data_IF_874755620196
#
_entry.id   IF_874755620196
#
_cell.length_a   1.000
_cell.length_b   1.000
_cell.length_c   1.000
_cell.angle_alpha   90.00
_cell.angle_beta   90.00
_cell.angle_gamma   90.00
#
_symmetry.space_group_name_H-M   'P 1'
#
loop_
_entity.id
_entity.type
_entity.pdbx_description
1 polymer ?
#
# COMPACT_ATOMS: atom_id res chain seq x y z
N UNK A 1 56.02 40.81 76.68
CA UNK A 1 56.77 41.98 76.10
C UNK A 1 58.29 41.62 75.45
N UNK A 2 58.36 41.69 73.73
CA UNK A 2 59.61 41.68 73.26
C UNK A 2 59.79 40.74 71.86
N UNK A 3 59.86 42.08 71.01
CA UNK A 3 60.69 41.48 69.60
C UNK A 3 60.64 40.33 69.72
N UNK A 4 60.90 39.91 67.90
CA UNK A 4 61.33 39.41 67.07
C UNK A 4 61.00 39.46 65.73
N UNK A 5 60.90 39.92 64.58
CA UNK A 5 62.02 39.42 63.66
C UNK A 5 61.62 38.99 62.16
N UNK A 6 61.64 40.14 60.75
CA UNK A 6 61.91 39.26 59.79
C UNK A 6 62.51 38.06 59.55
N UNK A 7 62.46 36.92 58.75
CA UNK A 7 63.45 36.76 57.66
C UNK A 7 62.23 36.10 56.90
N UNK A 8 62.70 36.19 55.36
CA UNK A 8 62.38 35.21 54.10
C UNK A 8 62.60 33.51 54.06
N UNK A 9 61.97 33.02 53.32
CA UNK A 9 62.54 31.46 52.94
C UNK A 9 61.35 31.07 51.95
N UNK A 10 61.73 31.08 50.90
CA UNK A 10 61.79 30.69 49.52
C UNK A 10 60.70 29.53 49.18
N UNK A 11 60.08 29.16 48.53
CA UNK A 11 59.78 28.07 47.28
C UNK A 11 59.90 26.74 47.75
N UNK A 12 58.42 26.17 47.31
CA UNK A 12 58.31 24.43 46.27
C UNK A 12 57.26 24.79 45.94
N UNK A 13 57.39 24.97 44.60
CA UNK A 13 56.38 24.36 43.41
C UNK A 13 56.10 23.09 43.56
N UNK A 14 54.53 23.02 43.55
CA UNK A 14 54.43 21.24 43.45
C UNK A 14 52.88 21.95 42.76
N UNK A 15 53.47 21.27 41.56
CA UNK A 15 52.16 21.83 40.19
C UNK A 15 51.25 20.30 40.05
N UNK A 16 50.04 20.28 41.26
CA UNK A 16 49.18 19.46 41.11
C UNK A 16 48.08 19.52 39.69
N UNK A 17 48.29 19.28 38.54
CA UNK A 17 47.63 19.14 37.58
C UNK A 17 46.30 18.11 38.11
N UNK A 18 44.99 18.98 38.33
CA UNK A 18 43.52 18.61 37.90
C UNK A 18 43.30 18.18 37.24
N UNK A 19 43.07 16.57 36.53
CA UNK A 19 42.51 16.55 35.23
C UNK A 19 41.07 16.60 35.50
N UNK A 20 40.20 17.52 35.62
CA UNK A 20 38.78 17.69 35.04
C UNK A 20 38.28 16.71 34.24
N UNK A 21 37.96 15.70 34.99
CA UNK A 21 37.05 14.68 33.81
C UNK A 21 35.46 14.86 33.21
N UNK A 22 35.43 15.59 32.44
CA UNK A 22 34.32 15.99 31.73
C UNK A 22 33.78 15.01 31.18
N UNK A 23 32.69 14.43 32.42
CA UNK A 23 31.68 13.68 31.95
C UNK A 23 30.78 13.92 31.00
N UNK A 24 30.93 14.04 29.40
CA UNK A 24 29.90 14.28 28.44
C UNK A 24 28.92 13.13 28.21
N UNK A 25 27.93 13.83 29.10
CA UNK A 25 26.56 12.24 28.62
C UNK A 25 26.52 12.85 27.41
N UNK A 26 26.07 11.72 26.61
CA UNK A 26 25.64 12.12 25.40
C UNK A 26 23.97 12.32 25.32
N UNK A 27 23.77 13.47 24.85
CA UNK A 27 22.52 13.67 24.59
C UNK A 27 21.91 12.85 23.88
N UNK A 28 21.18 12.26 24.52
CA UNK A 28 20.21 10.83 23.81
C UNK A 28 19.70 11.48 22.83
N UNK A 29 19.95 11.56 21.68
CA UNK A 29 18.87 11.54 20.02
C UNK A 29 17.82 11.00 20.49
N UNK A 30 17.08 11.51 20.66
CA UNK A 30 15.58 10.59 20.46
C UNK A 30 15.52 10.55 19.12
N UNK A 31 15.37 8.92 18.59
CA UNK A 31 15.55 8.62 17.53
C UNK A 31 14.17 8.87 16.87
N UNK A 32 14.39 9.05 15.58
CA UNK A 32 13.00 9.83 15.18
C UNK A 32 11.69 8.57 15.16
N UNK A 33 10.77 9.05 15.75
CA UNK A 33 9.85 8.07 15.68
C UNK A 33 9.68 7.44 14.12
N UNK A 34 9.55 5.61 14.15
CA UNK A 34 9.50 5.34 13.52
C UNK A 34 8.03 5.75 12.53
N UNK A 35 8.63 6.21 11.90
CA UNK A 35 7.06 6.84 10.49
C UNK A 35 6.56 5.25 10.40
N UNK A 36 4.80 5.87 11.09
CA UNK A 36 4.09 4.88 10.78
C UNK A 36 3.71 4.12 9.57
N UNK A 37 4.19 3.29 9.03
CA UNK A 37 4.98 2.67 8.17
C UNK A 37 3.58 2.02 7.55
N UNK A 38 2.61 1.78 8.11
CA UNK A 38 0.82 0.97 7.51
C UNK A 38 0.47 2.66 6.39
N UNK A 39 0.73 3.78 6.36
CA UNK A 39 0.83 4.70 5.49
C UNK A 39 1.68 4.59 4.36
N UNK A 40 2.16 4.13 4.24
CA UNK A 40 3.38 4.11 3.36
C UNK A 40 2.69 3.54 1.62
N UNK A 41 3.57 4.34 0.73
CA UNK A 41 3.08 3.65 -0.85
C UNK A 41 3.94 2.10 -0.71
N UNK A 42 3.11 1.61 -1.29
CA UNK A 42 3.20 -0.08 -1.54
C UNK A 42 4.71 -0.29 -2.92
N UNK A 43 5.13 0.91 -3.12
CA UNK A 43 6.53 0.57 -4.18
C UNK A 43 6.82 2.26 -5.10
N UNK A 44 7.37 1.43 -5.88
CA UNK A 44 8.26 2.89 -6.77
C UNK A 44 6.85 3.23 -7.49
N UNK A 45 6.40 4.55 -8.23
CA UNK A 45 5.45 5.09 -8.85
C UNK A 45 6.15 6.07 -9.86
N UNK A 46 5.06 6.07 -11.01
CA UNK A 46 5.55 6.96 -12.15
C UNK A 46 4.53 7.80 -12.14
N UNK A 47 4.34 8.56 -13.15
CA UNK A 47 3.11 9.50 -14.05
C UNK A 47 1.90 8.27 -14.62
N UNK A 48 0.66 8.42 -14.33
CA UNK A 48 -0.02 7.16 -15.45
C UNK A 48 0.41 6.57 -17.00
N UNK A 49 0.32 5.62 -17.13
CA UNK A 49 0.97 4.90 -18.31
C UNK A 49 -0.20 4.36 -18.55
N UNK A 50 -1.00 4.70 -19.86
CA UNK A 50 -2.20 4.17 -20.59
C UNK A 50 -1.92 2.49 -21.32
N UNK A 51 -0.63 2.49 -21.42
CA UNK A 51 -0.02 1.18 -22.11
C UNK A 51 -0.47 0.14 -20.77
N UNK A 52 -0.54 0.29 -19.77
CA UNK A 52 -0.69 -0.68 -18.81
C UNK A 52 -1.93 -0.37 -18.21
N UNK A 53 -2.83 0.48 -18.39
CA UNK A 53 -4.56 0.70 -18.20
C UNK A 53 -5.18 -0.49 -19.11
N UNK A 54 -4.69 -0.17 -20.56
CA UNK A 54 -5.23 -0.78 -21.93
C UNK A 54 -4.64 -2.37 -21.16
N UNK A 55 -3.61 -2.98 -20.98
CA UNK A 55 -3.61 -4.38 -20.44
C UNK A 55 -4.59 -5.01 -19.40
N UNK A 56 -5.07 -3.91 -18.62
CA UNK A 56 -5.72 -4.63 -17.33
C UNK A 56 -7.32 -4.35 -17.50
N UNK A 57 -7.53 -3.05 -18.09
CA UNK A 57 -8.73 -3.11 -17.98
C UNK A 57 -9.59 -4.13 -18.55
N UNK A 58 -10.83 -4.30 -17.36
CA UNK A 58 -11.89 -4.15 -18.39
C UNK A 58 -13.46 -3.83 -18.82
N UNK A 59 -13.27 -2.42 -18.83
CA UNK A 59 -14.17 -1.01 -19.13
C UNK A 59 -13.52 -0.39 -20.28
N UNK A 60 -13.26 -0.84 -21.12
CA UNK A 60 -12.27 -0.18 -22.54
C UNK A 60 -12.54 1.07 -23.25
N UNK A 61 -14.00 1.45 -22.73
CA UNK A 61 -14.95 3.14 -23.25
C UNK A 61 -14.10 3.77 -22.24
N UNK A 62 -14.24 3.63 -20.92
CA UNK A 62 -13.82 5.00 -20.01
C UNK A 62 -12.48 5.32 -20.31
N UNK A 63 -11.35 5.24 -21.30
CA UNK A 63 -10.01 5.23 -21.57
C UNK A 63 -9.81 6.77 -21.61
N UNK A 64 -10.95 7.90 -21.93
CA UNK A 64 -10.86 9.53 -22.44
C UNK A 64 -10.87 10.02 -20.99
N UNK A 65 -11.92 9.59 -20.36
CA UNK A 65 -11.79 9.53 -18.79
C UNK A 65 -10.82 9.54 -17.48
N UNK A 66 -10.43 8.38 -18.01
CA UNK A 66 -8.97 7.64 -17.40
C UNK A 66 -7.99 8.76 -17.44
N UNK A 67 -7.32 9.04 -18.50
CA UNK A 67 -6.73 9.50 -19.07
C UNK A 67 -6.48 11.06 -18.22
N UNK A 68 -7.87 11.87 -18.59
CA UNK A 68 -8.37 12.81 -17.96
C UNK A 68 -8.13 13.02 -16.88
N UNK A 69 -8.60 12.42 -16.18
CA UNK A 69 -8.68 12.11 -14.27
C UNK A 69 -7.23 11.78 -14.06
N UNK A 70 -6.67 10.72 -14.87
CA UNK A 70 -5.39 10.72 -14.35
C UNK A 70 -4.48 12.06 -13.95
N UNK A 71 -4.46 12.96 -15.08
CA UNK A 71 -3.59 14.26 -15.27
C UNK A 71 -4.13 14.57 -14.29
N UNK A 72 -5.27 15.19 -13.91
CA UNK A 72 -5.67 16.22 -13.15
C UNK A 72 -5.83 16.04 -11.72
N UNK A 73 -5.66 14.83 -11.03
CA UNK A 73 -5.52 14.14 -9.85
C UNK A 73 -4.47 13.92 -9.62
N UNK A 74 -3.47 13.94 -10.89
CA UNK A 74 -2.53 14.01 -10.61
C UNK A 74 -1.53 12.41 -10.12
N UNK A 75 -2.21 11.22 -10.41
CA UNK A 75 -2.17 9.93 -10.21
C UNK A 75 -0.84 9.39 -10.14
N UNK A 76 -0.52 8.67 -9.10
CA UNK A 76 0.78 8.27 -8.86
C UNK A 76 0.40 6.71 -9.10
N UNK A 77 1.45 6.39 -10.34
CA UNK A 77 0.83 5.40 -11.12
C UNK A 77 1.95 3.90 -10.60
N UNK A 78 1.47 3.07 -10.09
CA UNK A 78 2.53 1.61 -9.78
C UNK A 78 3.31 0.82 -10.55
N UNK A 79 4.71 1.42 -10.42
CA UNK A 79 5.41 0.94 -12.06
C UNK A 79 6.02 -0.49 -11.51
N UNK A 80 5.65 -1.22 -10.33
CA UNK A 80 6.36 -2.52 -10.11
C UNK A 80 5.29 -3.78 -10.72
N UNK A 81 4.97 -4.76 -10.34
CA UNK A 81 4.33 -6.17 -10.79
C UNK A 81 4.51 -6.92 -9.69
N UNK A 82 4.54 -6.20 -8.38
CA UNK A 82 4.53 -7.07 -6.73
C UNK A 82 3.53 -7.40 -6.83
N UNK A 83 3.61 -8.87 -6.24
CA UNK A 83 1.89 -9.52 -5.72
C UNK A 83 0.94 -8.31 -5.67
N UNK A 84 -0.40 -8.42 -5.67
CA UNK A 84 -1.73 -7.34 -4.99
C UNK A 84 -2.35 -8.56 -4.77
N UNK A 85 -3.01 -8.43 -3.81
CA UNK A 85 -4.02 -9.20 -2.96
C UNK A 85 -5.89 -8.31 -3.18
N UNK A 86 -6.88 -9.44 -3.71
CA UNK A 86 -8.35 -8.82 -3.10
C UNK A 86 -9.04 -9.55 -2.70
N UNK A 87 -9.68 -8.93 -1.32
CA UNK A 87 -10.42 -9.85 -0.57
C UNK A 87 -12.00 -9.42 -1.63
N UNK A 88 -12.80 -10.84 -1.72
CA UNK A 88 -14.39 -10.99 -2.19
C UNK A 88 -14.71 -11.92 -1.68
N UNK A 89 -16.58 -11.45 -1.64
CA UNK A 89 -17.46 -12.65 -0.57
C UNK A 89 -18.19 -13.31 -1.61
N UNK A 90 -17.84 -12.23 -2.98
CA UNK A 90 -18.72 -13.30 -4.53
C UNK A 90 -17.91 -15.20 -4.29
N UNK A 91 -18.65 -16.16 -4.70
CA UNK A 91 -18.47 -17.49 -4.70
C UNK A 91 -18.23 -17.97 -5.84
N UNK A 92 -18.59 -17.09 -7.11
CA UNK A 92 -18.06 -17.45 -8.22
C UNK A 92 -16.67 -17.22 -9.31
N UNK A 93 -16.08 -17.74 -8.09
CA UNK A 93 -14.30 -17.87 -8.54
C UNK A 93 -13.65 -18.40 -9.74
N UNK A 94 -14.56 -19.26 -10.75
CA UNK A 94 -14.07 -19.22 -11.95
C UNK A 94 -14.86 -18.40 -12.86
N UNK A 95 -15.55 -17.93 -12.78
CA UNK A 95 -16.23 -16.94 -13.30
C UNK A 95 -15.53 -15.63 -13.28
N UNK A 96 -14.86 -15.40 -12.02
CA UNK A 96 -13.77 -14.24 -11.79
C UNK A 96 -12.80 -14.64 -12.52
N UNK A 97 -12.17 -15.63 -12.45
CA UNK A 97 -11.22 -16.11 -13.27
C UNK A 97 -11.23 -15.80 -15.22
N UNK A 98 -12.63 -16.33 -15.56
CA UNK A 98 -12.62 -16.19 -16.78
C UNK A 98 -12.63 -14.50 -17.70
N UNK A 99 -13.64 -13.75 -16.53
CA UNK A 99 -13.79 -12.14 -16.78
C UNK A 99 -13.24 -11.26 -16.17
N UNK A 100 -12.25 -11.34 -15.49
CA UNK A 100 -11.45 -10.37 -14.25
C UNK A 100 -12.43 -9.59 -13.48
N UNK A 101 -11.93 -9.20 -12.47
CA UNK A 101 -12.58 -8.27 -12.30
C UNK A 101 -13.36 -6.88 -12.87
N UNK A 102 -14.59 -7.28 -13.16
CA UNK A 102 -14.80 -5.89 -13.95
C UNK A 102 -15.86 -4.90 -12.33
N UNK A 103 -15.51 -3.65 -12.65
CA UNK A 103 -16.13 -2.74 -11.29
C UNK A 103 -18.00 -3.18 -12.26
N UNK A 104 -18.71 -2.71 -10.97
CA UNK A 104 -20.14 -2.43 -11.24
C UNK A 104 -20.50 -1.22 -11.89
N UNK A 105 -20.04 -0.51 -12.53
CA UNK A 105 -20.00 0.55 -13.10
C UNK A 105 -19.05 1.66 -13.78
N UNK A 106 -18.82 2.20 -14.74
CA UNK A 106 -18.31 3.15 -15.02
C UNK A 106 -18.33 5.12 -15.00
N UNK A 107 -18.37 4.77 -13.83
CA UNK A 107 -18.22 6.14 -13.25
C UNK A 107 -16.97 6.51 -12.45
N UNK A 108 -16.17 7.04 -12.81
CA UNK A 108 -15.01 7.48 -12.29
C UNK A 108 -15.30 8.95 -11.07
N UNK A 109 -15.50 8.58 -9.87
CA UNK A 109 -15.71 9.00 -8.61
C UNK A 109 -14.20 9.85 -8.46
N UNK A 110 -14.26 10.93 -7.88
CA UNK A 110 -13.02 11.42 -7.85
C UNK A 110 -12.43 10.72 -6.76
N UNK A 111 -11.06 10.05 -6.89
CA UNK A 111 -10.16 9.78 -5.91
C UNK A 111 -10.20 9.81 -4.55
N UNK A 112 -9.91 11.54 -4.38
CA UNK A 112 -10.18 11.84 -2.56
C UNK A 112 -11.86 11.54 -2.14
N UNK A 113 -12.60 11.20 -2.91
CA UNK A 113 -14.08 11.00 -2.21
C UNK A 113 -14.38 9.37 -2.13
N UNK A 114 -13.88 8.77 -3.41
CA UNK A 114 -13.36 6.97 -3.13
C UNK A 114 -12.74 6.60 -1.95
N UNK A 115 -11.66 7.22 -1.70
CA UNK A 115 -11.15 6.40 -0.38
C UNK A 115 -11.90 7.08 1.08
N UNK A 116 -12.64 7.54 1.23
CA UNK A 116 -13.42 8.14 2.14
C UNK A 116 -14.76 7.68 2.39
N UNK A 117 -15.18 7.31 1.33
CA UNK A 117 -16.79 7.11 1.14
C UNK A 117 -16.81 5.60 1.00
N UNK A 118 -15.79 4.97 0.56
CA UNK A 118 -15.66 3.94 -0.45
C UNK A 118 -16.52 3.95 -1.48
N UNK A 119 -16.45 3.24 -2.65
CA UNK A 119 -16.74 3.31 -3.94
C UNK A 119 -18.31 3.08 -3.70
N UNK A 120 -19.56 4.19 -4.85
CA UNK A 120 -20.87 4.01 -4.79
C UNK A 120 -21.40 2.15 -5.81
N UNK A 121 -21.99 1.97 -5.50
CA UNK A 121 -22.72 1.05 -6.88
C UNK A 121 -22.31 0.89 -8.26
N UNK A 122 -22.09 2.09 -8.52
CA UNK A 122 -21.57 2.30 -10.11
C UNK A 122 -20.11 2.70 -10.29
N UNK A 123 -19.44 2.42 -9.37
CA UNK A 123 -18.18 3.17 -9.48
C UNK A 123 -17.17 2.31 -10.28
N UNK A 124 -16.58 2.88 -11.35
CA UNK A 124 -15.28 2.59 -12.02
C UNK A 124 -13.88 1.47 -11.33
N UNK A 125 -14.07 2.15 -10.15
CA UNK A 125 -12.59 1.53 -9.04
C UNK A 125 -12.94 0.58 -8.58
N UNK A 126 -11.40 -0.61 -8.65
CA UNK A 126 -11.78 -1.52 -8.30
C UNK A 126 -10.14 -1.52 -7.11
N UNK A 127 -10.60 -1.54 -6.04
CA UNK A 127 -10.20 -1.96 -5.06
C UNK A 127 -8.86 -3.35 -5.05
N UNK A 128 -7.61 -3.23 -4.79
CA UNK A 128 -6.78 -4.25 -4.28
C UNK A 128 -5.88 -3.70 -2.91
N UNK A 129 -5.10 -4.46 -2.89
CA UNK A 129 -3.65 -4.05 -1.67
C UNK A 129 -2.56 -4.86 -1.87
N UNK A 130 -1.42 -4.12 -1.57
CA UNK A 130 -0.40 -5.20 -1.44
C UNK A 130 -0.05 -5.64 0.07
N UNK A 131 -0.89 -5.56 0.73
CA UNK A 131 -1.34 -6.01 1.96
C UNK A 131 -2.01 -7.45 2.36
N UNK A 132 -1.90 -8.67 2.09
CA UNK A 132 -2.62 -9.52 1.90
C UNK A 132 -3.33 -9.66 3.11
N UNK A 133 -2.95 -8.98 4.33
CA UNK A 133 -3.79 -9.45 5.64
C UNK A 133 -4.97 -8.35 5.57
N UNK A 134 -4.79 -7.34 4.82
CA UNK A 134 -5.81 -5.77 4.54
C UNK A 134 -6.92 -7.07 3.20
N UNK A 135 -6.60 -7.78 2.61
CA UNK A 135 -7.23 -8.58 1.76
C UNK A 135 -8.10 -9.37 2.76
N UNK A 136 -7.71 -10.33 3.53
CA UNK A 136 -8.26 -11.00 4.32
C UNK A 136 -9.09 -10.69 4.97
N UNK A 137 -9.29 -8.94 5.81
CA UNK A 137 -9.77 -8.05 6.68
C UNK A 137 -11.46 -8.42 5.86
N UNK A 138 -11.21 -7.98 4.49
CA UNK A 138 -12.01 -7.32 3.77
C UNK A 138 -13.10 -8.83 2.85
N UNK A 139 -12.13 -10.13 2.85
CA UNK A 139 -12.75 -11.15 2.08
C UNK A 139 -13.50 -11.60 3.53
N UNK A 140 -13.17 -11.28 4.76
CA UNK A 140 -14.24 -11.68 5.79
C UNK A 140 -15.52 -10.44 6.75
N UNK A 141 -15.23 -9.68 6.34
CA UNK A 141 -15.68 -8.73 6.93
C UNK A 141 -17.73 -9.12 7.19
N UNK A 142 -18.29 -9.38 6.39
CA UNK A 142 -19.17 -9.81 6.35
C UNK A 142 -19.84 -10.71 7.61
N UNK A 143 -21.15 -11.01 7.48
CA UNK A 143 -21.82 -12.03 8.73
C UNK A 143 -21.57 -13.73 8.66
N UNK A 144 -20.83 -13.75 7.38
CA UNK A 144 -20.54 -15.68 7.16
C UNK A 144 -18.95 -15.28 7.56
N UNK A 145 -18.36 -14.58 7.81
CA UNK A 145 -16.94 -14.24 8.35
C UNK A 145 -15.99 -15.09 7.32
N UNK A 146 -16.46 -15.30 5.75
CA UNK A 146 -15.84 -16.16 5.26
C UNK A 146 -15.78 -15.26 3.85
N UNK A 147 -14.60 -15.93 2.71
CA UNK A 147 -14.25 -15.39 1.81
C UNK A 147 -13.52 -15.52 1.37
N UNK A 148 -12.83 -15.03 0.05
CA UNK A 148 -11.66 -15.72 -1.13
C UNK A 148 -11.00 -14.50 -1.02
N UNK A 149 -9.66 -14.71 -0.88
CA UNK A 149 -8.49 -13.69 -0.87
C UNK A 149 -7.81 -13.90 -2.29
N UNK A 150 -8.25 -12.87 -3.59
CA UNK A 150 -7.80 -13.60 -4.55
C UNK A 150 -5.62 -12.61 -4.86
N UNK A 151 -5.01 -14.05 -5.25
CA UNK A 151 -3.32 -13.13 -6.02
C UNK A 151 -3.33 -12.79 -7.39
N UNK A 152 -2.74 -11.48 -7.39
CA UNK A 152 -2.99 -10.58 -8.48
C UNK A 152 -1.65 -10.51 -8.97
N UNK A 153 -1.36 -10.03 -10.22
CA UNK A 153 0.08 -9.75 -11.22
C UNK A 153 -0.42 -8.88 -12.44
N UNK A 154 -0.78 -8.12 -12.30
CA UNK A 154 -1.12 -6.80 -13.06
C UNK A 154 -0.30 -5.75 -12.73
N UNK A 155 0.12 -5.16 -14.19
CA UNK A 155 1.09 -3.94 -14.18
C UNK A 155 0.06 -3.00 -13.99
N UNK A 156 0.37 -1.71 -13.63
CA UNK A 156 -0.06 -0.40 -12.82
C UNK A 156 -0.88 -0.37 -12.16
N UNK A 157 -1.91 0.70 -11.89
CA UNK A 157 -2.79 0.99 -10.92
C UNK A 157 -2.50 2.10 -10.30
N UNK A 158 -3.14 2.79 -9.80
CA UNK A 158 -3.27 4.02 -8.51
C UNK A 158 -2.57 3.16 -7.20
N UNK A 159 -1.67 3.80 -7.07
CA UNK A 159 -0.88 3.60 -5.62
C UNK A 159 -1.66 4.73 -4.80
N UNK A 160 -2.55 4.84 -3.97
CA UNK A 160 -3.68 5.21 -3.60
C UNK A 160 -2.82 6.49 -2.41
N UNK A 161 -1.86 5.33 -1.68
CA UNK A 161 -1.06 6.59 -0.25
C UNK A 161 -0.32 7.55 -1.38
N UNK A 162 -0.01 6.86 -2.04
CA UNK A 162 1.26 8.04 -3.05
C UNK A 162 0.49 8.67 -3.31
N UNK A 163 -0.73 8.71 -4.03
CA UNK A 163 -1.42 9.61 -4.81
C UNK A 163 -2.10 10.78 -3.83
N UNK A 164 -2.49 10.32 -2.59
CA UNK A 164 -3.06 10.97 -1.36
C UNK A 164 -2.01 11.85 -0.92
N UNK A 165 -0.72 11.52 -0.41
CA UNK A 165 0.31 12.18 -0.03
C UNK A 165 0.53 13.36 -1.15
N UNK A 166 0.92 13.37 -2.09
CA UNK A 166 1.32 14.58 -3.31
C UNK A 166 -0.14 15.44 -3.73
N UNK A 167 -1.24 15.05 -3.37
CA UNK A 167 -2.62 16.04 -3.33
C UNK A 167 -2.99 16.20 -2.45
N UNK A 168 -1.82 15.80 -1.04
CA UNK A 168 -2.78 16.23 0.67
C UNK A 168 -4.07 16.00 0.93
N UNK A 169 -4.55 14.47 0.00
CA UNK A 169 -5.61 14.01 0.39
C UNK A 169 -5.64 13.30 1.82
N UNK A 170 -6.74 13.45 2.69
CA UNK A 170 -7.47 12.40 4.23
C UNK A 170 -8.25 11.66 3.91
N UNK A 171 -7.81 10.38 4.20
CA UNK A 171 -8.47 9.89 4.33
C UNK A 171 -8.17 8.55 5.92
N UNK A 172 -8.99 8.03 6.56
CA UNK A 172 -9.47 7.25 7.71
C UNK A 172 -8.49 5.57 7.43
N UNK A 173 -8.42 5.89 5.90
CA UNK A 173 -8.44 3.91 5.42
C UNK A 173 -6.70 4.04 4.39
N UNK A 174 -6.31 5.09 4.72
CA UNK A 174 -4.81 4.57 3.91
C UNK A 174 -3.73 3.56 4.36
N UNK A 175 -4.67 3.07 5.54
CA UNK A 175 -3.44 1.91 5.86
C UNK A 175 -4.12 0.53 5.59
N UNK A 176 -5.19 0.61 3.98
CA UNK A 176 -5.52 -0.59 3.17
C UNK A 176 -4.31 -0.72 2.14
N UNK A 177 -3.50 0.08 2.06
CA UNK A 177 -2.24 0.05 1.10
C UNK A 177 -2.97 -0.33 -0.14
N UNK A 178 -4.09 0.40 -0.63
CA UNK A 178 -4.86 0.02 -1.80
C UNK A 178 -3.76 0.55 -2.86
N UNK A 179 -3.97 -0.34 -3.95
CA UNK A 179 -3.86 -0.06 -5.31
C UNK A 179 -5.59 -0.04 -6.09
N UNK A 180 -5.28 1.22 -6.54
CA UNK A 180 -7.17 1.23 -7.37
C UNK A 180 -6.58 0.54 -8.73
N UNK A 181 -7.66 0.16 -9.14
CA UNK A 181 -7.45 -0.31 -10.56
C UNK A 181 -8.40 0.30 -11.38
N UNK A 182 -8.94 1.66 -12.21
CA UNK A 182 -10.14 2.36 -12.65
C UNK A 182 -10.41 1.39 -14.08
N UNK A 183 -11.45 0.90 -14.53
CA UNK A 183 -12.06 -0.16 -15.26
C UNK A 183 -11.54 -1.59 -14.67
N UNK A 184 -10.95 -2.24 -13.56
CA UNK A 184 -10.99 -3.54 -13.05
C UNK A 184 -9.52 -3.75 -14.01
N UNK A 185 -9.46 -5.57 -13.54
CA UNK A 185 -8.41 -5.99 -13.61
C UNK A 185 -9.02 -7.00 -14.66
N UNK A 186 -8.42 -7.73 -16.14
CA UNK A 186 -8.61 -8.94 -16.88
C UNK A 186 -8.03 -10.04 -16.16
N UNK A 187 -9.15 -10.83 -16.25
CA UNK A 187 -8.89 -12.34 -15.78
C UNK A 187 -7.43 -13.30 -16.12
N UNK A 188 -6.86 -12.94 -16.73
CA UNK A 188 -5.54 -13.21 -17.02
C UNK A 188 -4.01 -12.97 -15.83
N UNK A 189 -4.81 -11.81 -15.26
CA UNK A 189 -3.89 -11.49 -14.39
C UNK A 189 -3.57 -12.55 -13.13
N UNK A 190 -5.20 -12.57 -12.40
CA UNK A 190 -5.73 -13.34 -11.52
C UNK A 190 -5.13 -14.82 -11.46
N UNK A 191 -3.85 -15.04 -10.57
CA UNK A 191 -3.17 -16.36 -10.19
C UNK A 191 -3.69 -17.68 -9.72
N UNK A 192 -4.82 -16.95 -9.03
CA UNK A 192 -5.47 -17.93 -8.36
C UNK A 192 -6.50 -17.33 -6.82
N UNK A 193 -6.99 -17.95 -6.55
CA UNK A 193 -7.54 -17.37 -4.78
C UNK A 193 -7.60 -18.35 -3.85
N UNK A 194 -7.51 -17.89 -3.05
CA UNK A 194 -7.95 -18.77 -1.45
C UNK A 194 -8.65 -18.51 -0.69
N UNK A 195 -9.89 -19.56 0.05
CA UNK A 195 -11.16 -19.11 0.78
C UNK A 195 -10.53 -19.08 2.30
N UNK A 196 -11.08 -18.31 2.76
CA UNK A 196 -10.24 -17.90 4.32
C UNK A 196 -11.84 -17.95 5.14
N UNK A 197 -11.91 -18.20 6.27
CA UNK A 197 -12.66 -18.06 7.22
C UNK A 197 -11.63 -17.54 8.46
N UNK A 198 -12.18 -16.36 9.28
CA UNK A 198 -12.09 -15.05 10.54
C UNK A 198 -12.22 -16.52 11.61
N UNK A 199 -11.24 -16.97 12.46
CA UNK A 199 -11.82 -17.87 13.21
C UNK A 199 -11.18 -17.04 15.08
N UNK A 200 -10.93 -16.11 14.71
CA UNK A 200 -10.43 -14.98 16.35
C UNK A 200 -10.17 -13.14 15.63
N UNK A 201 -10.63 -12.69 16.33
CA UNK A 201 -10.06 -11.19 16.30
C UNK A 201 -9.73 -11.07 18.21
N UNK A 202 -8.84 -10.38 18.44
CA UNK A 202 -7.86 -10.09 19.48
C UNK A 202 -8.69 -8.83 19.84
N UNK A 203 -9.65 -8.71 21.30
CA UNK A 203 -10.10 -7.64 21.20
C UNK A 203 -9.79 -6.48 21.90
N UNK A 204 -8.60 -6.66 22.13
CA UNK A 204 -7.85 -5.64 22.23
C UNK A 204 -6.73 -5.26 21.28
N UNK A 205 -6.21 -5.59 20.79
CA UNK A 205 -5.03 -5.36 19.49
C UNK A 205 -6.07 -4.98 17.88
N UNK A 206 -7.07 -5.40 17.88
CA UNK A 206 -7.85 -6.30 16.69
C UNK A 206 -7.39 -6.83 15.58
N UNK A 207 -6.18 -7.82 16.23
CA UNK A 207 -5.33 -8.95 15.29
C UNK A 207 -6.70 -10.13 15.13
N UNK A 208 -6.26 -10.61 13.78
CA UNK A 208 -6.87 -11.31 13.47
C UNK A 208 -6.74 -12.79 13.05
N UNK A 209 -6.89 -13.96 13.63
CA UNK A 209 -6.70 -15.29 12.77
C UNK A 209 -7.71 -15.92 11.81
N UNK A 210 -6.99 -16.36 10.84
CA UNK A 210 -7.85 -17.04 9.59
C UNK A 210 -7.36 -18.21 9.67
N UNK A 211 -8.24 -19.36 9.20
CA UNK A 211 -7.99 -20.72 8.48
C UNK A 211 -8.62 -20.74 7.07
N UNK A 212 -7.64 -21.24 6.58
CA UNK A 212 -7.48 -21.04 5.00
C UNK A 212 -8.50 -22.62 4.59
N UNK A 213 -9.41 -22.30 3.87
CA UNK A 213 -10.46 -23.44 3.72
C UNK A 213 -10.39 -24.11 2.28
N UNK A 214 -9.23 -23.60 1.52
CA UNK A 214 -9.22 -24.33 0.10
C UNK A 214 -8.38 -23.37 -0.59
N UNK A 215 -7.92 -23.40 -1.97
CA UNK A 215 -7.59 -22.97 -3.21
C UNK A 215 -7.67 -23.11 -4.03
N UNK A 216 -7.92 -22.32 -5.27
CA UNK A 216 -8.65 -22.78 -6.99
C UNK A 216 -7.54 -22.17 -7.23
N UNK A 217 -6.85 -22.88 -8.67
CA UNK A 217 -5.55 -22.12 -9.37
C UNK A 217 -7.01 -21.54 -10.72
N UNK A 218 -6.33 -20.44 -11.38
CA UNK A 218 -6.61 -19.80 -12.44
C UNK A 218 -6.11 -20.50 -13.92
N UNK A 219 -6.78 -21.47 -14.46
CA UNK A 219 -5.89 -22.06 -15.56
C UNK A 219 -5.60 -21.16 -17.00
N UNK A 220 -6.30 -20.02 -16.84
CA UNK A 220 -6.10 -18.95 -17.84
C UNK A 220 -4.94 -17.83 -17.19
N UNK A 221 -4.22 -18.38 -16.12
CA UNK A 221 -3.26 -17.06 -15.64
C UNK A 221 -2.12 -17.20 -16.41
N UNK A 222 -2.05 -15.84 -17.29
CA UNK A 222 -1.37 -16.12 -18.35
C UNK A 222 -0.89 -14.27 -18.31
N UNK A 223 -0.10 -13.50 -17.23
CA UNK A 223 -0.10 -12.36 -17.24
C UNK A 223 0.79 -11.47 -18.09
N UNK A 224 1.31 -11.80 -18.77
CA UNK A 224 2.75 -11.01 -19.88
C UNK A 224 2.60 -12.85 -20.89
N UNK A 225 1.67 -12.78 -21.40
CA UNK A 225 1.48 -13.96 -22.31
C UNK A 225 1.66 -12.50 -23.43
N UNK A 226 2.63 -12.70 -24.47
CA UNK A 226 2.69 -11.46 -25.57
C UNK A 226 1.58 -12.58 -26.76
N UNK A 227 0.45 -12.13 -26.66
CA UNK A 227 -0.21 -12.30 -27.84
C UNK A 227 0.39 -12.36 -29.09
N UNK A 228 0.67 -12.85 -30.32
CA UNK A 228 1.63 -12.60 -31.50
C UNK A 228 0.70 -11.10 -32.27
N UNK A 229 1.31 -10.39 -32.18
CA UNK A 229 0.90 -9.33 -33.18
C UNK A 229 0.03 -9.16 -33.60
N UNK A 230 -1.14 -9.18 -32.94
CA UNK A 230 -2.28 -8.56 -33.58
C UNK A 230 -2.65 -7.01 -33.62
N UNK A 231 -1.54 -6.29 -33.51
CA UNK A 231 -1.02 -4.91 -33.59
C UNK A 231 -1.10 -4.99 -35.15
N UNK A 232 -0.94 -5.91 -36.02
CA UNK A 232 -1.14 -4.97 -37.58
C UNK A 232 -2.17 -5.07 -38.14
N UNK A 233 -2.39 -4.34 -38.44
CA UNK A 233 -3.84 -3.99 -39.59
C UNK A 233 -4.83 -3.76 -38.77
N UNK A 234 -4.94 -2.19 -38.05
CA UNK A 234 -6.03 -1.22 -38.56
C UNK A 234 -5.48 0.42 -38.43
N UNK A 235 -5.28 0.58 -39.79
CA UNK A 235 -4.98 1.70 -39.77
C UNK A 235 -6.59 2.43 -40.08
#
# INVERSE_FOLDING_TARGET
MGRRSMLKATLRVLASTFLLSVVITPAATAAPAAADDTTAPCGPVVEYRATDWWRTTTIARIARTVAATASSERWQWREDVNTLWRGDTRENVEEIFRTGFTPRGDQLTPLAEYIVKGGGQLSAHLSTSCDQSVAKRFATYGEEKTGWVYEIYAPGGIDVNATARVNNYQSPYLWNKEIDFPGGVQGNFIKGACKYRLTHTDPVTNDKTWEQLGCKDNTGFAPYKTEPAAYALTH
#
